data_IF_606038083220
#
_entry.id   IF_606038083220
#
_cell.length_a   1.000
_cell.length_b   1.000
_cell.length_c   1.000
_cell.angle_alpha   90.00
_cell.angle_beta   90.00
_cell.angle_gamma   90.00
#
_symmetry.space_group_name_H-M   'P 1'
#
loop_
_entity.id
_entity.type
_entity.pdbx_description
1 polymer ?
#
# COMPACT_ATOMS: atom_id res chain seq x y z
N UNK A 1 -25.53 -13.26 -48.27
CA UNK A 1 -26.36 -13.80 -48.26
C UNK A 1 -26.45 -13.07 -46.62
N UNK A 2 -27.81 -13.34 -46.48
CA UNK A 2 -28.62 -12.80 -45.00
C UNK A 2 -27.55 -11.72 -44.03
N UNK A 3 -27.81 -10.59 -43.72
CA UNK A 3 -29.15 -9.75 -43.79
C UNK A 3 -30.05 -10.08 -42.64
N UNK A 4 -30.26 -8.81 -41.48
CA UNK A 4 -31.35 -9.12 -40.54
C UNK A 4 -31.53 -9.45 -39.53
N UNK A 5 -32.09 -9.16 -38.41
CA UNK A 5 -32.88 -8.22 -38.00
C UNK A 5 -32.83 -7.31 -36.31
N UNK A 6 -33.57 -5.91 -36.87
CA UNK A 6 -33.54 -5.20 -35.63
C UNK A 6 -35.17 -5.53 -34.81
N UNK A 7 -35.36 -4.90 -33.92
CA UNK A 7 -36.24 -4.61 -33.07
C UNK A 7 -36.37 -4.24 -31.36
N UNK A 8 -36.63 -3.03 -31.03
CA UNK A 8 -37.38 -2.30 -30.89
C UNK A 8 -38.78 -2.16 -29.78
N UNK A 9 -38.79 -1.39 -28.98
CA UNK A 9 -40.09 -0.96 -28.11
C UNK A 9 -39.25 -0.96 -26.44
N UNK A 10 -38.95 0.17 -26.04
CA UNK A 10 -39.93 1.85 -25.41
C UNK A 10 -41.32 1.17 -24.99
N UNK A 11 -41.31 1.10 -23.42
CA UNK A 11 -42.50 1.59 -22.78
C UNK A 11 -42.01 2.97 -22.38
N UNK A 12 -43.00 4.10 -22.23
CA UNK A 12 -42.69 5.07 -21.35
C UNK A 12 -44.17 4.99 -21.04
N UNK A 13 -44.07 5.48 -19.36
CA UNK A 13 -45.41 6.02 -18.71
C UNK A 13 -45.15 6.87 -18.00
N UNK A 14 -45.83 7.40 -18.36
CA UNK A 14 -46.15 9.16 -18.16
C UNK A 14 -47.61 9.26 -17.02
N UNK A 15 -47.07 9.13 -15.44
CA UNK A 15 -48.81 9.31 -14.92
C UNK A 15 -48.46 10.15 -13.22
N UNK A 16 -48.38 10.92 -13.05
CA UNK A 16 -48.83 12.04 -13.11
C UNK A 16 -48.81 12.90 -11.60
N UNK A 17 -48.69 13.93 -11.59
CA UNK A 17 -48.59 15.16 -10.76
C UNK A 17 -49.43 15.62 -9.41
N UNK A 18 -49.10 15.22 -8.33
CA UNK A 18 -49.78 15.57 -6.93
C UNK A 18 -49.38 16.48 -6.63
N UNK A 19 -49.46 17.70 -6.51
CA UNK A 19 -48.92 18.55 -6.02
C UNK A 19 -50.39 19.38 -4.38
N UNK A 20 -49.62 18.64 -3.57
CA UNK A 20 -50.56 18.88 -2.18
C UNK A 20 -49.16 19.67 -1.42
N UNK A 21 -49.87 20.91 -1.11
CA UNK A 21 -49.35 22.08 0.02
C UNK A 21 -49.62 21.88 0.89
N UNK A 22 -49.01 21.35 1.88
CA UNK A 22 -49.45 21.27 3.52
C UNK A 22 -48.24 22.24 4.16
N UNK A 23 -48.72 23.38 4.58
CA UNK A 23 -48.01 23.64 5.46
C UNK A 23 -48.16 23.88 6.40
N UNK A 24 -47.28 23.04 7.22
CA UNK A 24 -47.28 22.43 8.38
C UNK A 24 -46.08 22.58 9.55
N UNK A 25 -45.99 23.40 10.16
CA UNK A 25 -44.79 23.77 11.05
C UNK A 25 -44.94 22.85 12.16
N UNK A 26 -43.76 21.99 12.12
CA UNK A 26 -42.99 21.93 13.75
C UNK A 26 -41.55 22.19 13.37
N UNK A 27 -41.25 22.86 14.12
CA UNK A 27 -39.88 22.87 14.58
C UNK A 27 -39.65 21.31 15.34
N UNK A 28 -38.39 21.14 15.16
CA UNK A 28 -37.43 20.06 15.38
C UNK A 28 -36.63 20.61 15.34
N UNK A 29 -36.20 21.72 16.78
CA UNK A 29 -34.67 21.56 17.00
C UNK A 29 -33.47 20.74 16.94
N UNK A 30 -32.29 21.17 16.05
CA UNK A 30 -31.04 20.03 15.91
C UNK A 30 -31.09 19.51 17.00
N UNK A 31 -30.38 18.37 16.40
CA UNK A 31 -29.73 17.41 17.19
C UNK A 31 -28.46 17.12 15.85
N UNK A 32 -27.81 18.42 16.17
CA UNK A 32 -26.07 18.00 15.54
C UNK A 32 -25.60 16.97 15.82
N UNK A 33 -25.78 15.70 15.85
CA UNK A 33 -24.90 14.63 16.06
C UNK A 33 -24.55 14.55 14.45
N UNK A 34 -23.96 15.62 14.04
CA UNK A 34 -22.36 14.78 13.32
C UNK A 34 -21.80 13.64 14.04
N UNK A 35 -22.25 12.82 13.72
CA UNK A 35 -21.96 11.11 14.55
C UNK A 35 -20.43 11.37 13.72
N UNK A 36 -19.59 11.11 14.29
CA UNK A 36 -17.99 11.60 14.42
C UNK A 36 -18.08 10.15 13.60
N UNK A 37 -17.61 10.55 12.10
CA UNK A 37 -16.87 9.35 11.35
C UNK A 37 -15.44 9.05 11.86
N UNK A 38 -14.97 9.49 12.66
CA UNK A 38 -13.78 9.74 13.11
C UNK A 38 -12.92 8.57 13.81
N UNK A 39 -14.11 7.78 14.49
CA UNK A 39 -13.60 6.94 15.47
C UNK A 39 -13.11 5.24 14.73
N UNK A 40 -13.79 4.97 13.77
CA UNK A 40 -13.52 3.55 12.57
C UNK A 40 -12.27 3.79 11.94
N UNK A 41 -11.63 4.87 12.37
CA UNK A 41 -10.20 5.18 11.92
C UNK A 41 -8.87 4.64 12.78
N UNK A 42 -9.35 4.75 14.29
CA UNK A 42 -7.96 4.90 14.81
C UNK A 42 -7.73 3.39 15.16
N UNK A 43 -6.81 2.66 15.34
CA UNK A 43 -5.72 1.45 16.03
C UNK A 43 -5.91 1.87 17.18
N UNK A 44 -6.66 0.30 18.11
CA UNK A 44 -6.27 0.11 19.37
C UNK A 44 -5.27 0.36 20.12
N UNK A 45 -5.39 0.61 21.41
CA UNK A 45 -4.13 0.77 22.17
C UNK A 45 -3.20 -0.35 22.16
N UNK A 46 -1.83 -0.19 21.62
CA UNK A 46 -1.07 -1.05 21.46
C UNK A 46 -1.21 -1.52 19.58
N UNK A 47 -1.78 -0.89 19.21
CA UNK A 47 -1.95 -1.76 17.89
C UNK A 47 -1.69 -0.66 16.75
N UNK A 48 -1.66 -1.26 15.55
CA UNK A 48 -1.45 -0.46 14.37
C UNK A 48 -2.07 -1.15 12.93
N UNK A 49 -2.78 -0.07 12.03
CA UNK A 49 -3.00 -0.72 11.03
C UNK A 49 -1.81 -1.00 10.17
N UNK A 50 -2.51 -2.04 9.22
CA UNK A 50 -1.72 -2.66 8.12
C UNK A 50 -2.05 -2.75 6.69
N UNK A 51 -1.85 -1.78 5.88
CA UNK A 51 -2.57 -1.50 4.42
C UNK A 51 -2.02 -2.40 3.62
N UNK A 52 -2.57 -3.03 2.80
CA UNK A 52 -2.19 -4.10 1.21
C UNK A 52 -2.99 -4.00 1.06
N UNK A 53 -2.82 -3.61 -0.83
CA UNK A 53 -4.06 -3.85 -1.50
C UNK A 53 -5.10 -3.03 -1.30
N UNK A 54 -6.44 -3.91 -1.44
CA UNK A 54 -7.60 -3.60 -0.82
C UNK A 54 -7.77 -3.64 0.32
N UNK A 55 -7.21 -3.87 1.32
CA UNK A 55 -7.65 -4.18 2.63
C UNK A 55 -6.62 -3.79 4.09
N UNK A 56 -7.27 -3.02 4.94
CA UNK A 56 -6.74 -3.08 6.12
C UNK A 56 -6.60 -4.36 7.20
N UNK A 57 -5.61 -4.34 8.55
CA UNK A 57 -5.51 -5.16 9.36
C UNK A 57 -5.19 -4.44 10.96
N UNK A 58 -5.46 -4.73 11.87
CA UNK A 58 -5.11 -4.36 13.24
C UNK A 58 -3.63 -5.11 13.41
N UNK A 59 -2.40 -4.78 13.70
CA UNK A 59 -1.36 -5.74 14.49
C UNK A 59 -0.67 -5.25 15.50
N UNK A 60 -0.35 -5.92 16.58
CA UNK A 60 0.56 -4.83 17.67
C UNK A 60 1.57 -4.44 17.15
N UNK A 61 1.61 -2.69 17.97
CA UNK A 61 2.32 -1.71 17.45
C UNK A 61 4.03 -1.83 17.57
N UNK A 62 4.44 -3.07 18.29
CA UNK A 62 5.44 -3.66 18.63
C UNK A 62 5.97 -4.57 17.53
N UNK A 63 5.07 -5.30 16.87
CA UNK A 63 5.76 -5.85 15.49
C UNK A 63 6.34 -5.41 14.23
N UNK A 64 7.81 -5.74 14.15
CA UNK A 64 8.76 -5.51 13.23
C UNK A 64 7.95 -5.79 11.69
N UNK A 65 9.00 -5.19 10.96
CA UNK A 65 8.39 -5.17 9.36
C UNK A 65 9.16 -6.27 9.01
N UNK A 66 8.66 -7.39 8.30
CA UNK A 66 9.19 -8.69 8.03
C UNK A 66 9.75 -8.57 6.37
N UNK A 67 10.50 -9.48 6.12
CA UNK A 67 11.27 -9.74 4.61
C UNK A 67 10.28 -9.80 3.68
N UNK A 68 10.13 -8.25 3.07
CA UNK A 68 9.33 -7.98 1.67
C UNK A 68 10.21 -9.32 0.85
N UNK A 69 9.12 -10.22 0.25
CA UNK A 69 9.03 -11.09 -0.79
C UNK A 69 9.73 -12.68 -0.31
N UNK A 70 10.34 -12.60 1.14
CA UNK A 70 11.36 -13.71 1.22
C UNK A 70 10.14 -14.99 1.68
N UNK A 71 9.62 -15.96 2.18
CA UNK A 71 8.57 -16.52 2.54
C UNK A 71 9.08 -16.94 4.28
N UNK A 72 8.45 -17.03 4.90
CA UNK A 72 8.32 -17.57 6.30
C UNK A 72 9.37 -18.59 6.31
N UNK A 73 9.15 -19.67 5.89
CA UNK A 73 9.94 -20.60 5.91
C UNK A 73 11.63 -20.76 5.86
N UNK A 74 11.81 -19.02 5.24
CA UNK A 74 13.69 -19.28 5.09
C UNK A 74 14.01 -18.35 6.78
N UNK A 75 12.86 -18.88 7.96
CA UNK A 75 13.66 -17.79 9.15
C UNK A 75 14.85 -18.81 9.21
N UNK A 76 15.50 -18.30 9.75
CA UNK A 76 17.00 -19.37 9.98
C UNK A 76 17.64 -18.90 11.17
N UNK A 77 16.90 -17.51 12.37
CA UNK A 77 17.44 -17.05 13.13
C UNK A 77 16.09 -16.19 14.00
N UNK A 78 16.41 -16.43 15.43
CA UNK A 78 14.91 -16.30 16.02
C UNK A 78 15.08 -14.65 15.77
N UNK A 79 13.65 -13.88 15.77
CA UNK A 79 12.95 -12.90 15.29
C UNK A 79 12.18 -12.17 16.20
N UNK A 80 11.67 -11.71 16.00
CA UNK A 80 10.78 -10.60 16.59
C UNK A 80 9.12 -10.91 15.78
N UNK A 81 8.40 -10.97 16.27
CA UNK A 81 7.28 -11.02 15.71
C UNK A 81 6.82 -9.91 14.30
N UNK A 82 6.33 -10.24 13.59
CA UNK A 82 6.53 -8.96 12.14
C UNK A 82 5.31 -9.59 11.11
N UNK A 83 5.04 -8.55 10.13
CA UNK A 83 4.67 -8.25 8.89
C UNK A 83 5.02 -8.45 7.76
N UNK A 84 4.59 -9.13 6.82
CA UNK A 84 5.18 -9.92 6.01
C UNK A 84 4.63 -9.65 4.75
N UNK A 85 5.44 -8.71 3.72
CA UNK A 85 4.32 -9.12 2.31
C UNK A 85 5.04 -9.28 0.93
N UNK A 86 4.49 -9.96 -0.09
CA UNK A 86 5.22 -10.09 -1.49
C UNK A 86 6.02 -9.56 -1.85
N UNK A 87 7.03 -10.21 -2.59
CA UNK A 87 8.38 -8.80 -2.86
C UNK A 87 8.83 -9.88 -4.11
N UNK A 88 10.25 -9.43 -4.86
CA UNK A 88 10.87 -9.82 -5.26
C UNK A 88 11.80 -10.87 -4.65
N UNK A 89 11.69 -12.52 -4.65
CA UNK A 89 12.62 -12.74 -4.61
C UNK A 89 13.00 -14.34 -5.55
N UNK A 90 14.77 -14.39 -5.70
CA UNK A 90 15.27 -15.14 -5.94
C UNK A 90 13.97 -16.62 -6.10
N UNK A 91 13.84 -17.34 -6.59
CA UNK A 91 13.27 -18.59 -6.64
C UNK A 91 13.72 -19.20 -5.92
N UNK A 92 13.11 -19.14 -4.27
CA UNK A 92 13.67 -20.10 -3.48
C UNK A 92 12.36 -21.20 -3.51
N UNK A 93 12.90 -22.22 -3.19
CA UNK A 93 11.76 -23.31 -2.69
C UNK A 93 12.42 -23.60 -1.73
N UNK A 94 11.19 -23.76 -0.16
CA UNK A 94 11.54 -24.39 0.37
C UNK A 94 11.28 -25.64 0.84
N UNK A 95 11.87 -26.58 1.72
CA UNK A 95 11.69 -28.20 1.69
C UNK A 95 10.54 -27.97 2.77
N UNK A 96 10.56 -27.40 3.79
CA UNK A 96 9.84 -27.05 4.38
C UNK A 96 8.80 -26.07 4.89
N UNK A 97 7.72 -26.65 4.68
CA UNK A 97 6.70 -24.64 4.58
C UNK A 97 6.44 -23.96 5.70
N UNK A 98 7.01 -24.36 7.22
CA UNK A 98 7.28 -24.13 8.06
C UNK A 98 8.64 -23.99 9.37
N UNK A 99 9.05 -22.24 9.54
CA UNK A 99 10.55 -22.33 10.21
C UNK A 99 10.92 -23.59 11.35
N UNK A 100 11.74 -24.09 11.75
CA UNK A 100 11.92 -24.95 12.63
C UNK A 100 11.71 -24.58 13.54
N UNK A 101 10.94 -25.15 15.02
CA UNK A 101 10.41 -24.67 16.35
C UNK A 101 11.31 -23.03 17.06
N UNK A 102 12.61 -23.33 16.96
CA UNK A 102 13.79 -22.63 17.74
C UNK A 102 14.02 -21.66 16.99
N UNK A 103 13.27 -21.35 15.71
CA UNK A 103 13.33 -19.76 15.24
C UNK A 103 11.98 -19.35 15.00
N UNK A 104 10.72 -20.15 15.04
CA UNK A 104 9.34 -19.79 14.83
C UNK A 104 9.23 -18.65 15.59
N UNK A 105 8.35 -17.74 15.27
CA UNK A 105 8.05 -16.18 15.27
C UNK A 105 6.41 -15.91 14.69
N UNK A 106 5.30 -15.37 16.03
CA UNK A 106 4.07 -15.04 15.18
C UNK A 106 4.25 -14.04 14.12
N UNK A 107 3.81 -14.32 13.18
CA UNK A 107 3.58 -13.62 11.95
C UNK A 107 2.02 -13.07 11.08
N UNK A 108 2.12 -12.04 10.59
CA UNK A 108 0.34 -11.47 9.30
C UNK A 108 1.56 -12.17 7.99
N UNK A 109 0.96 -12.27 7.47
CA UNK A 109 1.47 -12.46 5.89
C UNK A 109 0.44 -12.39 4.84
N UNK A 110 0.97 -10.85 4.12
CA UNK A 110 -0.42 -10.63 2.78
C UNK A 110 -0.16 -11.27 1.59
N UNK A 111 -0.78 -12.48 1.20
CA UNK A 111 -0.78 -13.31 -0.08
C UNK A 111 -1.30 -12.71 -1.38
N UNK A 112 -1.29 -12.78 -2.30
CA UNK A 112 -1.89 -12.69 -3.54
C UNK A 112 -2.54 -14.55 -3.66
N UNK A 113 -3.86 -14.42 -3.59
CA UNK A 113 -4.55 -15.71 -4.36
C UNK A 113 -3.69 -16.28 -6.23
N UNK A 114 -2.58 -16.77 -5.82
CA UNK A 114 -2.17 -17.24 -7.16
C UNK A 114 -3.57 -17.82 -7.96
N UNK A 115 -3.77 -17.78 -9.35
CA UNK A 115 -4.93 -18.51 -10.00
C UNK A 115 -4.92 -19.99 -10.18
N UNK A 116 -5.70 -20.32 -10.61
CA UNK A 116 -5.71 -21.78 -10.92
C UNK A 116 -4.48 -22.74 -11.09
N UNK A 117 -3.40 -22.35 -11.66
CA UNK A 117 -2.25 -22.88 -11.75
C UNK A 117 -1.12 -22.66 -10.61
N UNK A 118 -1.27 -22.93 -9.98
CA UNK A 118 -0.77 -23.58 -8.70
C UNK A 118 -0.18 -24.57 -8.74
N UNK A 119 0.49 -25.24 -9.70
CA UNK A 119 0.91 -26.73 -9.89
C UNK A 119 1.42 -27.01 -8.66
N UNK A 120 0.41 -28.10 -8.20
CA UNK A 120 0.93 -29.21 -6.94
C UNK A 120 2.85 -29.49 -7.41
N UNK A 121 3.55 -28.89 -6.00
CA UNK A 121 4.62 -29.02 -6.62
C UNK A 121 5.81 -27.90 -6.49
N UNK A 122 5.15 -26.98 -6.72
CA UNK A 122 6.27 -25.02 -6.58
C UNK A 122 5.33 -25.10 -5.01
N UNK A 123 6.90 -24.37 -4.83
CA UNK A 123 7.07 -24.26 -3.11
C UNK A 123 6.72 -22.65 -2.88
N UNK A 124 5.99 -21.37 -3.55
CA UNK A 124 5.52 -20.59 -3.46
C UNK A 124 3.95 -20.54 -3.52
N UNK A 125 3.23 -21.54 -4.22
CA UNK A 125 1.88 -21.92 -3.71
C UNK A 125 1.35 -20.58 -2.77
N UNK A 126 0.16 -19.85 -3.42
CA UNK A 126 -0.56 -19.43 -2.12
C UNK A 126 -1.36 -20.29 -1.54
N UNK A 127 -1.07 -20.16 0.12
CA UNK A 127 -1.60 -20.73 0.82
C UNK A 127 -3.41 -20.89 0.63
N UNK A 128 -4.41 -22.35 0.86
CA UNK A 128 -5.53 -21.93 0.75
C UNK A 128 -6.20 -21.39 1.86
N UNK A 129 -6.99 -20.79 1.82
CA UNK A 129 -7.80 -20.37 2.94
C UNK A 129 -8.35 -21.27 4.03
N UNK A 130 -8.25 -21.61 5.64
CA UNK A 130 -8.38 -22.48 6.23
C UNK A 130 -7.64 -22.37 7.41
N UNK A 131 -7.52 -23.34 8.19
CA UNK A 131 -6.95 -23.51 9.84
C UNK A 131 -5.63 -24.72 9.41
N UNK A 132 -4.30 -24.42 9.93
CA UNK A 132 -3.39 -25.52 10.06
C UNK A 132 -3.16 -25.47 11.07
N UNK A 133 -2.76 -26.75 11.83
CA UNK A 133 -1.69 -26.45 13.14
C UNK A 133 -0.95 -27.29 13.03
N UNK A 134 0.39 -26.97 12.48
CA UNK A 134 1.52 -28.09 12.29
C UNK A 134 1.72 -28.78 13.37
N UNK A 135 2.12 -28.15 14.75
CA UNK A 135 2.76 -28.85 15.62
C UNK A 135 2.72 -27.97 16.51
N UNK A 136 2.85 -28.51 18.43
CA UNK A 136 3.22 -27.63 19.52
C UNK A 136 2.57 -25.96 19.73
N UNK A 137 1.35 -26.53 19.45
CA UNK A 137 0.20 -25.17 19.27
C UNK A 137 0.31 -24.14 18.77
N UNK A 138 1.65 -23.94 17.78
CA UNK A 138 1.12 -23.18 16.63
C UNK A 138 0.24 -23.50 15.45
N UNK A 139 -0.48 -22.64 15.21
CA UNK A 139 -2.00 -22.49 14.34
C UNK A 139 -1.68 -20.89 13.40
N UNK A 140 -1.28 -21.61 11.94
CA UNK A 140 -1.55 -20.99 10.64
C UNK A 140 -3.29 -20.54 10.78
N UNK A 141 -3.40 -19.62 10.22
CA UNK A 141 -5.07 -19.59 10.08
C UNK A 141 -5.24 -18.42 8.65
N UNK A 142 -5.60 -18.89 7.73
CA UNK A 142 -6.05 -17.60 6.05
C UNK A 142 -7.23 -17.64 6.02
N UNK A 143 -7.48 -16.22 6.01
CA UNK A 143 -8.89 -15.68 5.07
C UNK A 143 -8.48 -15.38 3.92
N UNK A 144 -9.64 -15.29 2.91
CA UNK A 144 -9.93 -14.95 1.89
C UNK A 144 -10.85 -13.64 2.45
N UNK A 145 -9.74 -12.39 1.99
CA UNK A 145 -10.07 -10.99 2.21
C UNK A 145 -10.43 -10.49 0.68
N UNK A 146 -11.44 -9.75 -0.54
CA UNK A 146 -11.27 -9.26 -1.62
C UNK A 146 -10.22 -9.88 -2.32
N UNK A 147 -10.77 -11.61 -2.64
CA UNK A 147 -9.33 -12.01 -2.70
C UNK A 147 -7.84 -12.17 -2.81
N UNK A 148 -7.43 -11.86 -1.71
CA UNK A 148 -6.31 -11.41 -0.78
C UNK A 148 -6.25 -12.38 0.09
N UNK A 149 -5.20 -12.81 0.30
CA UNK A 149 -4.82 -13.86 1.39
C UNK A 149 -4.31 -13.44 2.45
N UNK A 150 -4.34 -13.23 4.12
CA UNK A 150 -4.93 -12.58 4.88
C UNK A 150 -4.33 -14.04 6.06
N UNK A 151 -2.94 -14.12 5.98
CA UNK A 151 -2.71 -15.52 6.80
C UNK A 151 -1.84 -14.59 8.21
N UNK A 152 -2.38 -15.59 9.47
CA UNK A 152 -1.23 -15.04 10.53
C UNK A 152 -1.24 -16.53 11.38
N UNK A 153 0.16 -16.98 11.74
CA UNK A 153 0.50 -17.92 12.29
C UNK A 153 1.14 -17.42 13.59
N UNK A 154 0.88 -17.82 14.90
CA UNK A 154 1.04 -17.69 16.36
C UNK A 154 0.24 -19.08 17.22
N UNK A 155 1.16 -19.11 17.84
CA UNK A 155 0.62 -20.27 19.11
C UNK A 155 -0.50 -19.24 19.97
N UNK A 156 -0.68 -18.24 19.65
CA UNK A 156 -1.65 -17.80 20.66
C UNK A 156 -3.02 -17.63 19.97
N UNK A 157 -3.99 -18.02 20.32
CA UNK A 157 -5.34 -18.25 19.97
C UNK A 157 -6.24 -16.80 19.58
N UNK A 158 -5.80 -16.16 21.09
CA UNK A 158 -6.38 -14.96 20.77
C UNK A 158 -6.08 -13.81 20.00
N UNK A 159 -4.56 -13.69 19.89
CA UNK A 159 -3.63 -13.00 19.29
C UNK A 159 -4.02 -13.10 17.31
N UNK A 160 -4.30 -14.64 17.30
CA UNK A 160 -4.45 -14.82 15.48
C UNK A 160 -6.29 -14.29 15.09
N UNK A 161 -7.08 -14.86 16.16
CA UNK A 161 -8.07 -14.18 16.18
C UNK A 161 -8.34 -12.80 15.92
N UNK A 162 -7.49 -12.00 17.10
CA UNK A 162 -7.49 -10.36 16.83
C UNK A 162 -7.41 -9.98 15.58
N UNK A 163 -6.61 -10.31 15.01
CA UNK A 163 -5.73 -9.54 14.57
C UNK A 163 -6.34 -10.48 13.25
N UNK A 164 -6.98 -11.51 12.54
CA UNK A 164 -8.07 -11.72 11.56
C UNK A 164 -9.47 -11.20 11.73
N UNK A 165 -9.91 -10.69 12.71
CA UNK A 165 -11.11 -10.25 13.10
C UNK A 165 -11.30 -8.51 12.38
N UNK A 166 -10.08 -8.10 12.92
CA UNK A 166 -9.99 -6.88 12.74
C UNK A 166 -9.46 -6.55 11.05
N UNK A 167 -9.52 -7.10 10.09
CA UNK A 167 -9.09 -7.63 9.04
C UNK A 167 -10.35 -6.85 7.98
N UNK A 168 -10.10 -6.12 7.66
CA UNK A 168 -11.31 -5.30 6.34
C UNK A 168 -10.96 -4.58 5.42
N UNK A 169 -12.19 -4.13 4.26
CA UNK A 169 -12.16 -3.36 3.13
C UNK A 169 -11.63 -2.39 3.65
N UNK A 170 -11.14 -1.99 2.29
CA UNK A 170 -10.23 -0.35 2.18
C UNK A 170 -11.69 0.50 1.49
N UNK A 171 -12.40 1.10 2.40
CA UNK A 171 -13.70 1.63 1.65
C UNK A 171 -12.88 3.19 1.06
N UNK A 172 -12.59 3.39 0.37
CA UNK A 172 -12.10 5.12 -0.11
C UNK A 172 -10.86 4.89 0.49
N UNK A 173 -10.26 5.44 1.58
CA UNK A 173 -8.74 5.13 2.12
C UNK A 173 -8.88 4.21 3.24
N UNK A 174 -7.55 4.44 3.63
CA UNK A 174 -7.20 2.81 4.34
C UNK A 174 -7.27 4.14 6.00
N UNK A 175 -6.81 3.19 7.20
CA UNK A 175 -6.58 4.58 8.44
C UNK A 175 -5.48 5.26 8.19
N UNK A 176 -4.59 5.44 7.38
CA UNK A 176 -3.38 6.48 7.24
C UNK A 176 -3.99 7.24 6.03
N UNK A 177 -4.92 7.25 5.28
CA UNK A 177 -5.70 8.28 4.43
C UNK A 177 -5.00 7.71 2.96
N UNK A 178 -4.50 6.96 2.73
CA UNK A 178 -3.87 6.13 1.71
C UNK A 178 -4.87 5.00 0.80
N UNK A 179 -5.57 5.54 -0.67
CA UNK A 179 -6.84 5.15 -1.45
C UNK A 179 -6.22 3.58 -1.86
N UNK A 180 -6.60 2.29 -2.18
CA UNK A 180 -6.36 1.06 -2.66
C UNK A 180 -5.68 1.30 -4.24
N UNK A 181 -6.14 2.26 -4.74
CA UNK A 181 -5.72 2.87 -6.05
C UNK A 181 -5.20 4.22 -6.35
N UNK A 182 -4.49 4.58 -7.19
CA UNK A 182 -4.12 5.72 -7.45
C UNK A 182 -3.24 5.96 -9.00
N UNK A 183 -4.37 7.19 -9.81
CA UNK A 183 -4.37 7.36 -11.31
C UNK A 183 -2.68 6.86 -11.44
N UNK A 184 -1.49 7.63 -10.58
CA UNK A 184 -0.36 7.50 -11.02
C UNK A 184 0.38 6.67 -10.67
N UNK A 185 0.02 5.00 -10.13
CA UNK A 185 0.08 3.73 -10.24
C UNK A 185 0.01 3.15 -11.52
N UNK A 186 -0.68 4.03 -12.32
CA UNK A 186 -1.51 3.31 -13.64
C UNK A 186 -1.05 4.02 -15.09
N UNK A 187 -0.45 5.45 -14.36
CA UNK A 187 0.14 6.51 -15.53
C UNK A 187 0.96 6.70 -14.61
N UNK A 188 2.41 5.79 -13.94
CA UNK A 188 3.54 6.46 -13.82
C UNK A 188 4.41 7.69 -14.86
N UNK A 189 3.84 7.82 -15.73
CA UNK A 189 4.72 9.31 -16.68
C UNK A 189 4.25 10.61 -15.75
N UNK A 190 2.93 10.56 -15.32
CA UNK A 190 2.18 11.60 -15.47
C UNK A 190 2.83 12.29 -14.03
N UNK A 191 2.22 13.34 -13.51
CA UNK A 191 2.16 14.09 -11.81
C UNK A 191 1.18 14.53 -11.25
N UNK A 192 1.33 14.91 -9.92
CA UNK A 192 0.26 15.72 -9.10
C UNK A 192 -0.09 16.49 -9.86
N UNK A 193 -1.55 16.55 -9.67
CA UNK A 193 -2.17 18.26 -10.26
C UNK A 193 -2.13 19.27 -9.08
N UNK A 194 -1.28 20.11 -9.40
CA UNK A 194 -1.38 21.43 -8.90
C UNK A 194 -0.85 22.75 -9.29
N UNK A 195 -1.36 23.74 -9.36
CA UNK A 195 -1.34 25.36 -9.42
C UNK A 195 0.17 25.46 -8.90
N UNK A 196 0.02 25.42 -7.66
CA UNK A 196 1.05 26.23 -6.65
C UNK A 196 2.46 25.49 -5.84
N UNK A 197 2.10 23.65 -5.85
CA UNK A 197 2.90 22.80 -4.83
C UNK A 197 2.71 23.03 -4.00
N UNK A 198 4.20 22.67 -3.06
CA UNK A 198 4.51 22.55 -1.30
C UNK A 198 4.09 24.03 -0.89
N UNK A 199 4.86 25.10 -2.14
CA UNK A 199 5.01 26.17 -1.40
C UNK A 199 3.57 26.51 -0.73
N UNK A 200 2.50 26.50 -1.08
CA UNK A 200 1.20 26.47 -0.79
C UNK A 200 0.47 26.26 0.39
N UNK A 201 0.92 25.16 0.73
CA UNK A 201 0.44 24.65 1.84
C UNK A 201 0.29 24.86 3.19
N UNK A 202 0.93 26.14 3.57
CA UNK A 202 0.95 26.82 4.81
C UNK A 202 2.14 25.59 5.82
N UNK A 203 1.69 25.60 6.90
CA UNK A 203 2.36 24.96 8.31
C UNK A 203 1.71 23.44 7.69
N UNK A 204 2.97 22.18 7.96
CA UNK A 204 2.53 20.94 7.87
C UNK A 204 2.11 20.22 8.98
N UNK A 205 0.67 19.37 8.85
CA UNK A 205 0.01 19.05 10.02
C UNK A 205 0.40 17.79 9.96
N UNK A 206 0.34 16.83 8.68
CA UNK A 206 0.76 15.22 8.64
C UNK A 206 0.95 15.30 6.77
N UNK A 207 2.03 14.00 6.82
CA UNK A 207 1.93 13.25 5.57
C UNK A 207 1.70 11.38 5.74
N UNK A 208 0.12 11.72 4.73
CA UNK A 208 0.05 10.05 4.48
C UNK A 208 1.49 9.57 3.43
N UNK A 209 1.79 8.66 3.88
CA UNK A 209 2.98 7.88 2.89
C UNK A 209 2.39 7.07 2.23
N UNK A 210 1.92 6.76 0.69
CA UNK A 210 0.83 6.01 0.21
C UNK A 210 2.10 5.36 -1.34
N UNK A 211 2.33 3.53 -0.51
CA UNK A 211 3.45 3.57 -1.55
C UNK A 211 2.72 2.38 -2.52
N UNK A 212 2.70 2.59 -3.76
CA UNK A 212 2.00 2.16 -4.58
C UNK A 212 3.15 1.22 -5.74
N UNK A 213 2.38 -0.16 -6.04
CA UNK A 213 3.25 -0.85 -7.36
C UNK A 213 2.40 -0.38 -8.58
N UNK A 214 3.43 0.27 -9.46
CA UNK A 214 3.09 0.41 -11.10
C UNK A 214 3.14 -0.87 -11.74
N UNK A 215 2.39 -0.71 -13.00
CA UNK A 215 2.06 -1.78 -14.09
C UNK A 215 3.20 -1.41 -15.07
N UNK A 216 4.28 -2.34 -14.60
CA UNK A 216 5.64 -1.56 -15.79
C UNK A 216 5.33 -1.85 -17.27
N UNK A 217 4.28 -2.81 -18.22
CA UNK A 217 4.30 -3.47 -19.27
C UNK A 217 3.12 -3.29 -19.88
N UNK A 218 2.79 -2.79 -20.49
CA UNK A 218 1.10 -2.83 -21.53
C UNK A 218 1.15 -4.39 -21.99
N UNK A 219 2.09 -5.42 -22.52
CA UNK A 219 2.26 -6.57 -22.74
C UNK A 219 2.22 -7.38 -21.63
N UNK A 220 2.38 -7.20 -20.64
CA UNK A 220 2.09 -7.46 -19.28
C UNK A 220 0.35 -7.32 -18.69
N UNK A 221 -0.62 -6.48 -19.28
CA UNK A 221 -1.65 -5.90 -18.76
C UNK A 221 -2.44 -7.31 -18.80
N UNK A 222 -2.52 -8.51 -19.01
CA UNK A 222 -3.23 -9.75 -18.71
C UNK A 222 -2.77 -9.67 -17.16
N UNK A 223 -1.77 -9.97 -16.88
CA UNK A 223 -1.35 -10.09 -15.51
C UNK A 223 -1.78 -8.91 -14.81
N UNK A 224 -1.71 -7.18 -15.11
CA UNK A 224 -2.13 -6.74 -14.78
C UNK A 224 -3.60 -5.95 -14.20
N UNK A 225 -4.32 -6.69 -15.03
CA UNK A 225 -5.89 -6.58 -15.34
C UNK A 225 -6.07 -8.04 -13.61
N UNK A 226 -5.55 -8.32 -13.17
CA UNK A 226 -5.60 -9.47 -12.98
C UNK A 226 -5.02 -8.97 -11.12
N UNK A 227 -3.98 -7.56 -11.08
CA UNK A 227 -4.39 -6.20 -9.91
C UNK A 227 -5.36 -5.52 -9.58
N UNK A 228 -5.88 -6.01 -8.17
CA UNK A 228 -7.05 -5.89 -7.45
C UNK A 228 -7.54 -4.36 -7.29
N UNK A 229 -5.98 -3.58 -6.71
CA UNK A 229 -5.07 -2.66 -6.16
C UNK A 229 -4.24 -2.74 -6.10
N UNK A 230 -3.56 -1.28 -6.50
CA UNK A 230 -1.86 -0.64 -6.54
C UNK A 230 -1.24 -0.58 -5.10
N UNK A 231 -2.26 -0.34 -4.17
CA UNK A 231 -1.14 0.04 -2.86
C UNK A 231 -0.29 -1.21 -2.06
N UNK A 232 0.31 -0.80 -1.66
CA UNK A 232 2.03 -2.11 -1.31
C UNK A 232 1.74 -1.58 0.60
N UNK A 233 1.83 -0.19 0.57
CA UNK A 233 1.86 0.04 2.39
C UNK A 233 1.84 1.84 2.46
N UNK A 234 1.07 1.62 4.10
CA UNK A 234 1.02 2.95 4.08
C UNK A 234 1.82 3.41 5.33
N UNK A 235 1.68 4.48 5.56
CA UNK A 235 1.85 4.78 6.83
C UNK A 235 1.55 6.70 7.30
N UNK A 236 1.62 7.21 8.14
CA UNK A 236 1.50 8.65 8.43
C UNK A 236 2.45 9.18 9.56
N UNK A 237 2.81 10.87 8.98
CA UNK A 237 3.76 11.06 9.54
C UNK A 237 2.87 12.45 10.29
N UNK A 238 3.60 13.01 11.27
CA UNK A 238 3.09 14.19 12.06
C UNK A 238 3.40 14.70 13.25
N UNK A 239 3.19 16.29 13.30
CA UNK A 239 4.27 17.10 14.23
C UNK A 239 5.83 17.42 13.18
N UNK A 240 6.95 17.64 14.01
CA UNK A 240 8.29 18.06 13.67
C UNK A 240 8.28 17.29 12.73
N UNK A 241 8.23 15.82 12.62
CA UNK A 241 9.06 14.64 11.34
C UNK A 241 8.09 15.74 10.11
N UNK A 242 6.91 15.59 10.25
CA UNK A 242 6.71 15.74 9.06
C UNK A 242 6.89 17.48 8.29
N UNK A 243 6.89 18.21 9.60
CA UNK A 243 7.78 19.41 9.27
C UNK A 243 8.77 19.16 8.20
N UNK A 244 9.87 18.66 9.11
CA UNK A 244 11.21 18.66 8.92
C UNK A 244 11.07 17.58 7.52
N UNK A 245 10.60 17.09 7.47
CA UNK A 245 10.11 16.09 6.08
C UNK A 245 10.43 17.14 4.69
N UNK A 246 9.02 17.87 4.96
CA UNK A 246 8.78 18.93 4.01
C UNK A 246 9.90 20.12 3.53
N UNK A 247 10.16 20.22 4.97
CA UNK A 247 11.81 21.24 4.53
C UNK A 247 12.34 20.72 3.89
N UNK A 248 12.93 19.02 4.06
CA UNK A 248 14.02 18.55 3.67
C UNK A 248 13.65 18.35 1.95
N UNK A 249 11.85 18.13 1.64
CA UNK A 249 12.13 18.18 -0.02
C UNK A 249 12.09 19.39 -0.71
N UNK A 250 11.40 20.37 -0.05
CA UNK A 250 12.01 22.16 -0.75
C UNK A 250 13.40 22.69 -0.89
N UNK A 251 13.98 22.01 0.00
CA UNK A 251 15.72 21.98 0.09
C UNK A 251 16.47 21.07 -1.14
N UNK A 252 15.76 20.45 -1.76
CA UNK A 252 16.29 19.34 -2.89
C UNK A 252 16.32 20.07 -3.67
N UNK A 253 17.84 19.77 -4.25
CA UNK A 253 17.86 21.00 -5.71
C UNK A 253 17.10 20.46 -6.68
N UNK A 254 16.74 21.66 -7.60
CA UNK A 254 15.69 21.68 -8.50
C UNK A 254 16.24 20.39 -9.88
N UNK A 255 15.51 19.83 -10.65
CA UNK A 255 15.77 19.13 -11.51
C UNK A 255 15.18 17.32 -11.09
N UNK A 256 15.74 16.24 -11.95
CA UNK A 256 15.85 14.73 -11.83
C UNK A 256 16.66 14.42 -11.55
N UNK A 257 16.42 12.61 -10.88
CA UNK A 257 17.68 11.80 -10.64
C UNK A 257 17.65 11.55 -9.34
N UNK A 258 19.00 10.88 -8.67
CA UNK A 258 19.93 10.21 -9.97
C UNK A 258 19.51 9.11 -10.76
N UNK A 259 19.82 9.23 -11.64
CA UNK A 259 19.09 8.26 -13.62
C UNK A 259 20.18 7.47 -13.15
N UNK A 260 20.14 6.30 -13.87
CA UNK A 260 20.92 5.17 -14.61
C UNK A 260 20.73 5.46 -15.88
N UNK A 261 22.32 5.02 -16.95
CA UNK A 261 22.18 5.62 -18.24
C UNK A 261 22.37 3.63 -19.22
N UNK A 262 22.30 2.73 -17.84
CA UNK A 262 22.07 2.21 -18.63
C UNK A 262 21.15 0.89 -18.61
N UNK A 263 19.71 1.35 -17.87
CA UNK A 263 19.00 0.71 -17.78
C UNK A 263 17.73 0.66 -19.07
N UNK A 264 16.90 -0.56 -18.80
CA UNK A 264 15.79 -1.12 -19.56
C UNK A 264 14.51 -0.91 -19.00
N UNK A 265 14.28 -0.47 -17.81
CA UNK A 265 13.19 0.11 -16.82
C UNK A 265 13.15 1.05 -16.84
N UNK A 266 12.59 2.20 -17.01
CA UNK A 266 12.60 4.05 -17.41
C UNK A 266 11.79 4.12 -15.71
N UNK A 267 9.98 3.56 -15.23
CA UNK A 267 10.09 4.32 -13.92
C UNK A 267 10.02 3.24 -12.41
N UNK A 268 10.76 2.20 -13.05
CA UNK A 268 10.40 0.69 -12.11
C UNK A 268 9.34 0.38 -11.81
N UNK A 269 9.36 -0.43 -10.51
CA UNK A 269 7.80 -1.25 -10.66
C UNK A 269 6.87 -0.33 -8.93
N UNK A 270 7.84 0.59 -8.64
CA UNK A 270 7.30 0.93 -7.33
C UNK A 270 7.18 2.79 -6.96
N UNK A 271 6.62 3.15 -6.62
CA UNK A 271 6.68 4.88 -6.52
C UNK A 271 5.52 5.26 -4.91
N UNK A 272 5.97 6.14 -4.87
CA UNK A 272 5.53 6.58 -3.55
C UNK A 272 4.85 7.80 -3.55
N UNK A 273 3.29 8.10 -2.97
CA UNK A 273 2.69 9.14 -3.30
C UNK A 273 2.58 9.86 -1.98
N UNK A 274 3.05 11.21 -1.31
CA UNK A 274 2.95 12.08 -0.11
C UNK A 274 1.33 12.42 -0.13
N UNK A 275 0.40 12.81 0.65
CA UNK A 275 -0.79 13.49 0.45
C UNK A 275 -0.20 14.30 1.96
N UNK A 276 0.30 15.27 1.68
CA UNK A 276 0.80 16.00 3.08
C UNK A 276 -0.86 17.14 3.30
N UNK A 277 -0.62 17.20 4.13
CA UNK A 277 -1.80 18.18 4.45
C UNK A 277 -0.91 19.25 5.69
N UNK A 278 -1.52 20.38 4.90
CA UNK A 278 -0.92 21.46 5.06
C UNK A 278 -2.52 22.32 5.52
N UNK A 279 -2.09 23.89 6.60
CA UNK A 279 -3.21 24.82 7.38
C UNK A 279 -3.81 25.01 6.04
N UNK A 280 -3.37 25.46 4.89
CA UNK A 280 -3.96 25.98 3.85
C UNK A 280 -4.60 24.97 3.45
N UNK A 281 -3.88 24.23 2.52
CA UNK A 281 -4.77 23.28 1.86
C UNK A 281 -3.82 21.82 1.63
N UNK A 282 -4.19 21.05 1.33
CA UNK A 282 -3.63 19.86 1.03
C UNK A 282 -3.25 19.93 -0.23
N UNK A 283 -2.09 19.17 -0.65
CA UNK A 283 -0.78 18.61 -1.56
C UNK A 283 -0.52 17.18 -1.93
N UNK A 284 -0.81 16.86 -2.71
CA UNK A 284 0.44 15.73 -3.00
C UNK A 284 1.59 16.02 -4.21
N UNK A 285 2.37 14.88 -3.62
CA UNK A 285 4.27 14.79 -3.81
C UNK A 285 4.12 13.22 -4.46
N UNK A 286 4.53 13.04 -5.57
CA UNK A 286 5.14 12.10 -5.91
C UNK A 286 6.28 12.04 -5.95
N UNK A 287 7.05 10.50 -5.47
CA UNK A 287 8.34 10.10 -5.38
C UNK A 287 8.69 9.00 -6.68
N UNK A 288 9.36 9.17 -7.54
CA UNK A 288 10.05 7.47 -8.18
C UNK A 288 11.50 7.85 -7.69
N UNK A 289 11.35 6.37 -7.53
CA UNK A 289 13.13 5.99 -6.64
C UNK A 289 13.25 4.39 -6.94
N UNK A 290 12.54 3.85 -8.03
CA UNK A 290 12.47 2.09 -7.83
C UNK A 290 13.14 2.42 -9.22
N UNK A 291 12.85 3.19 -10.33
CA UNK A 291 13.28 3.10 -11.79
C UNK A 291 14.89 3.52 -12.16
N UNK A 292 15.39 3.53 -13.39
CA UNK A 292 16.28 4.05 -13.79
C UNK A 292 16.24 5.26 -14.53
N UNK A 293 14.99 5.65 -14.71
CA UNK A 293 15.02 7.10 -15.46
C UNK A 293 14.33 8.16 -14.51
N UNK A 294 13.82 9.01 -14.43
CA UNK A 294 12.57 9.82 -13.93
C UNK A 294 12.26 10.00 -12.85
N UNK A 295 13.74 9.33 -11.98
CA UNK A 295 14.20 8.98 -10.48
C UNK A 295 13.67 10.86 -10.44
N UNK A 296 13.01 11.69 -8.72
CA UNK A 296 13.12 12.72 -8.17
C UNK A 296 11.71 13.08 -7.44
N UNK A 297 11.40 13.64 -7.25
CA UNK A 297 10.00 14.56 -6.07
C UNK A 297 9.57 15.51 -7.36
N UNK A 298 8.30 15.15 -7.36
CA UNK A 298 7.61 16.04 -8.34
C UNK A 298 6.09 16.05 -7.27
N UNK A 299 6.23 17.45 -7.02
CA UNK A 299 5.31 18.45 -6.28
C UNK A 299 3.94 18.95 -7.22
N UNK A 300 4.33 18.55 -8.19
CA UNK A 300 2.80 18.96 -9.64
C UNK A 300 3.41 20.53 -10.13
N UNK A 301 4.56 20.96 -9.64
CA UNK A 301 4.84 22.36 -10.50
C UNK A 301 6.54 22.11 -10.57
N UNK A 302 7.28 21.99 -8.92
CA UNK A 302 9.02 21.70 -9.36
C UNK A 302 9.13 20.09 -9.35
N UNK A 303 10.21 19.72 -9.84
CA UNK A 303 10.66 18.61 -10.22
C UNK A 303 11.98 18.65 -9.50
N UNK A 304 12.57 18.01 -8.79
CA UNK A 304 13.72 18.02 -7.87
C UNK A 304 14.38 16.81 -7.55
N UNK A 305 15.43 16.52 -7.42
CA UNK A 305 16.63 15.00 -7.05
C UNK A 305 16.12 14.52 -5.89
N UNK A 306 16.62 13.63 -6.09
CA UNK A 306 15.96 12.15 -4.91
C UNK A 306 17.22 12.84 -3.95
N UNK A 307 17.26 13.03 -2.74
CA UNK A 307 18.34 13.29 -1.51
C UNK A 307 18.48 12.36 -0.52
N UNK A 308 19.35 12.17 -0.04
CA UNK A 308 19.67 11.15 1.37
C UNK A 308 18.64 11.52 2.16
N UNK A 309 18.51 12.46 2.56
CA UNK A 309 17.79 13.40 3.96
C UNK A 309 16.64 12.82 3.33
N UNK A 310 15.61 12.80 2.05
CA UNK A 310 14.35 12.57 1.62
C UNK A 310 14.00 11.28 1.80
N UNK A 311 15.43 10.34 0.85
CA UNK A 311 14.76 8.93 1.13
C UNK A 311 15.10 8.16 2.02
N UNK A 312 16.29 8.40 2.87
CA UNK A 312 16.16 7.53 4.46
C UNK A 312 14.79 7.61 4.82
N UNK A 313 14.59 8.85 5.62
CA UNK A 313 13.29 8.99 6.67
C UNK A 313 12.33 7.73 5.59
N UNK A 314 12.15 7.64 4.38
CA UNK A 314 10.76 7.14 3.74
C UNK A 314 11.23 5.64 3.74
N UNK A 315 12.32 5.40 3.22
CA UNK A 315 12.37 3.63 2.73
C UNK A 315 13.13 3.03 4.01
N UNK A 316 12.02 3.28 5.06
CA UNK A 316 12.65 1.98 6.26
C UNK A 316 10.98 1.64 6.20
N UNK A 317 11.02 0.35 7.72
CA UNK A 317 10.18 -0.01 7.68
C UNK A 317 8.88 -0.67 6.99
N UNK A 318 7.55 -0.83 6.83
CA UNK A 318 6.70 -1.20 5.73
C UNK A 318 6.73 -0.39 4.17
N UNK A 319 7.90 0.50 3.83
CA UNK A 319 8.06 0.91 3.20
C UNK A 319 9.86 0.71 2.41
N UNK A 320 10.05 -0.56 3.03
CA UNK A 320 11.63 -0.93 2.67
C UNK A 320 11.64 -1.25 1.22
N UNK A 321 12.13 -1.43 -0.10
CA UNK A 321 12.00 -1.57 -0.94
C UNK A 321 12.93 -3.21 -1.09
N UNK A 322 12.20 -4.04 -1.69
CA UNK A 322 13.15 -5.49 -1.49
C UNK A 322 14.68 -5.70 -2.47
N UNK A 323 14.88 -4.12 -3.32
CA UNK A 323 15.66 -4.28 -3.53
C UNK A 323 16.34 -2.60 -4.00
N UNK A 324 17.33 -1.92 -4.20
CA UNK A 324 17.41 -0.56 -4.44
C UNK A 324 18.54 -0.81 -5.75
N UNK A 325 17.70 -0.05 -6.48
CA UNK A 325 19.06 0.77 -8.12
C UNK A 325 20.12 1.21 -7.57
N UNK A 326 21.05 1.38 -8.49
CA UNK A 326 22.22 1.81 -8.12
C UNK A 326 22.68 3.21 -7.36
N UNK A 327 22.17 4.15 -8.14
CA UNK A 327 22.06 4.82 -7.43
C UNK A 327 21.47 5.55 -6.53
N UNK A 328 20.17 4.89 -6.45
CA UNK A 328 19.14 4.99 -5.16
C UNK A 328 20.00 4.22 -3.82
N UNK A 329 20.23 3.04 -4.31
CA UNK A 329 21.18 2.26 -3.54
C UNK A 329 22.22 3.33 -2.54
N UNK A 330 22.70 4.04 -3.14
CA UNK A 330 24.37 5.16 -3.06
C UNK A 330 23.38 5.71 -1.89
N UNK A 331 22.62 6.34 -2.08
CA UNK A 331 21.69 7.69 -1.45
C UNK A 331 20.97 7.24 0.20
N UNK A 332 20.49 5.93 -0.13
CA UNK A 332 20.28 5.19 0.95
C UNK A 332 21.31 4.34 2.11
N UNK A 333 22.17 3.44 1.37
CA UNK A 333 22.73 2.99 2.08
C UNK A 333 24.23 3.31 2.23
N UNK A 334 24.60 4.52 1.43
CA UNK A 334 26.14 4.73 0.75
C UNK A 334 26.51 4.46 0.22
N UNK A 335 27.97 4.99 -0.62
CA UNK A 335 28.67 4.66 -1.68
C UNK A 335 29.05 3.02 -1.05
N UNK A 336 29.20 2.09 -1.96
CA UNK A 336 29.36 1.21 -2.30
C UNK A 336 31.19 1.03 -2.60
N UNK A 337 31.86 0.51 -1.64
CA UNK A 337 33.08 0.00 -1.22
C UNK A 337 33.81 -0.10 -2.70
N UNK A 338 34.96 0.81 -3.36
CA UNK A 338 34.90 -0.18 -4.70
C UNK A 338 36.17 -1.33 -4.59
N UNK A 339 35.85 -1.82 -5.42
CA UNK A 339 36.42 -3.08 -5.46
C UNK A 339 37.97 -3.41 -6.36
N UNK A 340 38.68 -3.12 -5.93
CA UNK A 340 40.57 -2.49 -6.30
C UNK A 340 40.02 -3.78 -7.04
#
# INVERSE_FOLDING_TARGET
MSQWGKRAAVLVVVCAAVVVAVVGGRMVVGDDRAASTDETGRADNGWRWESYQSIEVQVPADWSYGVTGSPPCRVDKPRPPYVGRPGGVRGVGCRDPYPPLAVRASYLWFGARRGPAAVQGTATGARMPGVRAPDHGWVEETRLLDGLNVTVFSDDEALRQRILNSARLIDGADANGCTPNHPLADHPQGGPTSAEGLASIGVVESIAVCKYAIAVRPEQHEYAARRRAALIASSTMSGDPAQAFVAAIARAPVGSGPDSPDCIDDYGSEIIVLKVRGSERNQEVLIRYDGCRFNGIHDGVTLRHLTAEVLRPLLVGVHRPSHYTGPVGDLVLGPRPKKG
#
